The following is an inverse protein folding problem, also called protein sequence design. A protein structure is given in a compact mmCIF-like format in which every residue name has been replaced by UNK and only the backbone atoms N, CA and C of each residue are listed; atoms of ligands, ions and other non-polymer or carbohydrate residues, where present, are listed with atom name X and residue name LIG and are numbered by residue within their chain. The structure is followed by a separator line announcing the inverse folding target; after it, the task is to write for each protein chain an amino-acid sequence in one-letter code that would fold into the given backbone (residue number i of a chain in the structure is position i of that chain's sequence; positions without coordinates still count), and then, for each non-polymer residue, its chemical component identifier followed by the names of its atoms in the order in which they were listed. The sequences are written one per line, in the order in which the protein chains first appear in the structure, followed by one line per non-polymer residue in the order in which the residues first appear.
data_IF_695466906685
#
_entry.id   IF_695466906685
#
_cell.length_a   1.000
_cell.length_b   1.000
_cell.length_c   1.000
_cell.angle_alpha   90.00
_cell.angle_beta   90.00
_cell.angle_gamma   90.00
#
_symmetry.space_group_name_H-M   'P 1'
#
loop_
_entity.id
_entity.type
_entity.pdbx_description
1 polymer ?
#
# COMPACT_ATOMS: atom_id res chain seq x y z
N UNK A 1 -46.37 51.91 35.96
CA UNK A 1 -47.41 50.68 35.65
C UNK A 1 -46.75 50.34 34.21
N UNK A 2 -46.08 49.13 34.55
CA UNK A 2 -45.35 48.81 33.31
C UNK A 2 -46.16 47.58 31.91
N UNK A 3 -46.25 48.51 31.19
CA UNK A 3 -46.66 47.05 30.43
C UNK A 3 -46.22 46.12 29.60
N UNK A 4 -46.41 45.28 30.28
CA UNK A 4 -45.64 44.02 30.03
C UNK A 4 -46.12 43.27 28.41
N UNK A 5 -45.41 43.30 27.50
CA UNK A 5 -45.82 42.92 26.00
C UNK A 5 -45.88 41.56 25.90
N UNK A 6 -46.87 40.88 25.39
CA UNK A 6 -46.71 39.53 25.67
C UNK A 6 -45.97 38.88 24.53
N UNK A 7 -45.35 37.56 24.51
CA UNK A 7 -44.43 37.14 23.77
C UNK A 7 -45.14 36.68 22.35
N UNK A 8 -44.36 36.68 21.52
CA UNK A 8 -44.78 36.42 19.99
C UNK A 8 -45.11 35.09 20.09
N UNK A 9 -46.43 34.31 19.47
CA UNK A 9 -45.76 32.86 19.31
C UNK A 9 -45.08 32.14 18.54
N UNK A 10 -44.69 31.20 19.22
CA UNK A 10 -43.94 30.14 18.46
C UNK A 10 -43.74 30.07 16.71
N UNK A 11 -45.29 30.39 16.44
CA UNK A 11 -45.48 29.53 15.14
C UNK A 11 -45.46 31.53 14.29
N UNK A 12 -45.45 32.38 14.60
CA UNK A 12 -45.13 33.68 14.19
C UNK A 12 -43.93 33.37 13.30
N UNK A 13 -42.84 33.12 14.59
CA UNK A 13 -41.59 32.62 14.63
C UNK A 13 -41.02 31.92 13.00
N UNK A 14 -41.71 30.47 13.59
CA UNK A 14 -41.55 29.49 12.39
C UNK A 14 -41.88 30.21 10.83
N UNK A 15 -43.22 30.94 10.93
CA UNK A 15 -43.43 31.55 9.64
C UNK A 15 -42.64 32.61 9.02
N UNK A 16 -42.14 33.46 10.02
CA UNK A 16 -40.67 34.50 9.82
C UNK A 16 -39.52 33.93 8.87
N UNK A 17 -39.22 32.23 9.22
CA UNK A 17 -38.10 31.73 8.98
C UNK A 17 -38.33 31.23 7.83
N UNK A 18 -39.53 30.69 7.55
CA UNK A 18 -39.74 30.24 5.95
C UNK A 18 -40.03 31.04 4.94
N UNK A 19 -40.30 32.42 5.17
CA UNK A 19 -40.12 33.57 4.45
C UNK A 19 -39.01 33.94 3.90
N UNK A 20 -37.89 33.42 5.22
CA UNK A 20 -36.43 34.22 4.64
C UNK A 20 -35.73 33.18 3.99
N UNK A 21 -36.32 32.16 4.18
CA UNK A 21 -35.82 30.84 3.39
C UNK A 21 -35.75 30.75 1.78
N UNK A 22 -37.10 30.99 1.69
CA UNK A 22 -37.96 31.21 0.30
C UNK A 22 -37.24 32.50 -0.68
N UNK A 23 -36.94 33.59 0.54
CA UNK A 23 -36.00 35.08 -0.33
C UNK A 23 -35.18 34.71 -0.53
N UNK A 24 -34.06 33.45 0.10
CA UNK A 24 -32.86 33.41 -0.06
C UNK A 24 -32.30 32.14 -0.99
N UNK A 25 -33.76 31.42 -1.59
CA UNK A 25 -33.71 30.55 -2.46
C UNK A 25 -33.81 31.21 -3.78
N UNK A 26 -34.58 32.63 -4.04
CA UNK A 26 -34.52 33.48 -5.24
C UNK A 26 -33.41 34.13 -5.23
N UNK A 27 -33.14 34.38 -4.24
CA UNK A 27 -31.59 35.27 -4.72
C UNK A 27 -30.72 34.69 -5.08
N UNK A 28 -30.35 33.48 -3.95
CA UNK A 28 -29.79 32.64 -5.04
C UNK A 28 -30.11 32.18 -6.70
N UNK A 29 -31.04 31.96 -7.21
CA UNK A 29 -31.69 31.58 -8.41
C UNK A 29 -31.22 32.97 -8.85
N UNK A 30 -31.92 34.21 -8.81
CA UNK A 30 -31.02 35.37 -9.15
C UNK A 30 -29.28 35.35 -9.76
N UNK A 31 -28.75 34.64 -8.84
CA UNK A 31 -27.23 34.92 -9.29
C UNK A 31 -26.55 34.13 -9.63
N UNK A 32 -26.94 33.04 -9.94
CA UNK A 32 -27.19 31.94 -11.09
C UNK A 32 -27.44 32.20 -11.75
N UNK A 33 -28.19 32.88 -12.50
CA UNK A 33 -28.40 33.08 -14.06
C UNK A 33 -27.26 34.20 -14.33
N UNK A 34 -27.76 35.38 -13.50
CA UNK A 34 -26.37 36.60 -13.85
C UNK A 34 -25.18 36.19 -14.08
N UNK A 35 -25.13 34.84 -13.25
CA UNK A 35 -23.12 34.11 -13.66
C UNK A 35 -23.20 33.55 -15.05
N UNK A 36 -23.88 32.30 -15.46
CA UNK A 36 -24.41 31.95 -16.44
C UNK A 36 -24.25 32.94 -17.68
N UNK A 37 -24.86 34.32 -17.44
CA UNK A 37 -24.81 34.88 -18.82
C UNK A 37 -23.48 36.08 -18.74
N UNK A 38 -22.80 36.16 -17.39
CA UNK A 38 -21.56 36.89 -18.13
C UNK A 38 -20.64 36.36 -18.32
N UNK A 39 -20.64 34.63 -17.81
CA UNK A 39 -19.91 33.55 -18.34
C UNK A 39 -19.82 33.27 -19.56
N UNK A 40 -20.09 33.58 -20.79
CA UNK A 40 -20.29 33.32 -22.20
C UNK A 40 -20.91 31.98 -22.57
N UNK A 41 -21.08 31.25 -21.54
CA UNK A 41 -21.91 29.56 -21.68
C UNK A 41 -22.59 29.41 -23.01
N UNK A 42 -22.97 30.42 -23.81
CA UNK A 42 -24.22 30.13 -24.79
C UNK A 42 -23.37 30.93 -26.10
N UNK A 43 -21.90 30.30 -26.36
CA UNK A 43 -21.73 30.40 -27.86
C UNK A 43 -21.00 28.74 -28.46
N UNK A 44 -21.85 28.00 -28.38
CA UNK A 44 -21.22 26.64 -29.77
C UNK A 44 -22.55 25.93 -29.60
N UNK A 45 -23.48 26.18 -30.52
CA UNK A 45 -24.23 24.85 -31.62
C UNK A 45 -25.09 25.74 -32.21
N UNK A 46 -24.52 26.16 -33.51
CA UNK A 46 -25.22 26.19 -34.62
C UNK A 46 -24.74 25.89 -35.97
N UNK A 47 -24.91 24.51 -36.26
CA UNK A 47 -24.12 24.20 -37.92
C UNK A 47 -24.44 22.63 -37.84
N UNK A 48 -25.03 22.60 -38.47
CA UNK A 48 -25.11 21.01 -39.51
C UNK A 48 -26.10 19.50 -38.68
N UNK A 49 -27.13 19.36 -38.79
CA UNK A 49 -27.59 18.58 -39.76
C UNK A 49 -27.67 17.20 -40.09
N UNK A 50 -27.71 16.32 -40.26
CA UNK A 50 -29.01 15.54 -40.26
C UNK A 50 -29.13 14.31 -40.79
N UNK A 51 -30.33 13.10 -40.58
CA UNK A 51 -30.21 11.53 -41.29
C UNK A 51 -29.67 10.62 -40.16
N UNK A 52 -30.31 9.65 -39.68
CA UNK A 52 -31.31 9.50 -40.42
C UNK A 52 -32.47 8.45 -39.55
N UNK A 53 -33.76 8.26 -39.44
CA UNK A 53 -34.63 7.44 -39.31
C UNK A 53 -34.65 6.60 -38.32
N UNK A 54 -35.88 6.87 -37.46
CA UNK A 54 -36.74 5.32 -37.40
C UNK A 54 -36.71 5.24 -35.54
N UNK A 55 -38.41 5.13 -35.21
CA UNK A 55 -38.37 4.39 -33.74
C UNK A 55 -39.36 5.10 -33.02
N UNK A 56 -40.68 4.98 -33.32
CA UNK A 56 -41.42 5.16 -32.35
C UNK A 56 -42.06 4.27 -31.79
N UNK A 57 -42.03 4.38 -30.43
CA UNK A 57 -42.50 3.55 -29.67
C UNK A 57 -43.18 3.97 -27.93
N UNK A 58 -44.27 4.40 -27.82
CA UNK A 58 -44.91 4.98 -26.58
C UNK A 58 -45.17 4.15 -25.30
N UNK A 59 -44.39 4.42 -24.40
CA UNK A 59 -44.17 3.73 -23.09
C UNK A 59 -45.86 4.26 -22.67
N UNK A 60 -46.31 2.39 -22.46
CA UNK A 60 -47.52 2.28 -21.92
C UNK A 60 -47.69 2.03 -20.13
N UNK A 61 -47.74 3.32 -19.58
CA UNK A 61 -47.85 2.40 -17.39
C UNK A 61 -48.09 1.47 -17.51
N UNK A 62 -47.71 0.39 -16.40
CA UNK A 62 -47.77 -0.10 -15.67
C UNK A 62 -47.50 0.59 -14.07
N UNK A 63 -48.74 0.21 -12.96
CA UNK A 63 -48.19 0.10 -11.48
C UNK A 63 -47.49 -0.75 -11.00
N UNK A 64 -47.28 -0.82 -9.80
CA UNK A 64 -46.45 -1.49 -9.32
C UNK A 64 -47.52 -2.49 -8.09
N UNK A 65 -46.80 -3.78 -8.13
CA UNK A 65 -47.94 -4.25 -6.67
C UNK A 65 -47.00 -4.36 -5.97
N UNK A 66 -47.20 -4.21 -4.64
CA UNK A 66 -46.38 -4.39 -2.96
C UNK A 66 -46.18 -5.01 -2.72
N UNK A 67 -45.20 -5.11 -1.91
CA UNK A 67 -44.61 -5.70 -0.29
C UNK A 67 -44.87 -6.95 -0.41
N UNK A 68 -43.76 -7.46 0.05
CA UNK A 68 -43.37 -8.45 0.73
C UNK A 68 -42.55 -8.54 1.64
N UNK A 69 -42.36 -8.45 2.98
CA UNK A 69 -41.49 -8.42 3.79
C UNK A 69 -40.92 -10.05 4.03
N UNK A 70 -39.55 -10.25 4.02
CA UNK A 70 -38.85 -11.40 4.50
C UNK A 70 -38.86 -11.54 6.03
N UNK A 71 -39.74 -12.27 6.66
CA UNK A 71 -39.53 -12.72 7.63
C UNK A 71 -38.14 -13.26 8.51
N UNK A 72 -37.75 -13.04 9.68
CA UNK A 72 -36.43 -13.62 10.28
C UNK A 72 -37.04 -15.20 11.06
N UNK A 73 -36.42 -16.19 10.97
CA UNK A 73 -36.28 -17.40 11.28
C UNK A 73 -36.24 -16.90 12.84
N UNK A 74 -36.47 -17.47 14.00
CA UNK A 74 -35.99 -17.47 15.30
C UNK A 74 -34.97 -18.13 15.58
N UNK A 75 -33.60 -18.89 16.30
CA UNK A 75 -33.04 -19.82 16.26
C UNK A 75 -32.21 -19.21 18.14
N UNK A 76 -33.34 -19.81 18.80
CA UNK A 76 -33.14 -20.56 20.29
C UNK A 76 -32.17 -21.47 20.02
N UNK A 77 -31.15 -20.95 20.98
CA UNK A 77 -30.03 -22.02 20.81
C UNK A 77 -30.14 -22.50 22.60
N UNK A 78 -30.45 -23.31 22.98
CA UNK A 78 -30.67 -23.61 24.83
C UNK A 78 -29.27 -23.53 25.12
N UNK A 79 -29.49 -23.07 26.34
CA UNK A 79 -28.09 -22.70 26.74
C UNK A 79 -27.69 -24.33 28.19
N UNK A 80 -27.28 -24.93 27.34
CA UNK A 80 -26.98 -26.35 28.06
C UNK A 80 -25.77 -27.00 27.28
N UNK A 81 -25.13 -26.09 26.56
CA UNK A 81 -23.87 -26.98 26.01
C UNK A 81 -22.61 -26.03 26.03
N UNK A 82 -22.88 -25.19 27.35
CA UNK A 82 -21.66 -24.61 28.01
C UNK A 82 -21.33 -25.14 29.11
N UNK A 83 -20.57 -26.49 28.92
CA UNK A 83 -20.22 -26.95 30.36
C UNK A 83 -19.39 -28.70 29.74
N UNK A 84 -18.73 -28.11 29.09
CA UNK A 84 -17.17 -28.78 28.93
C UNK A 84 -15.90 -28.46 28.36
N UNK A 85 -15.96 -26.90 28.23
CA UNK A 85 -14.66 -26.59 27.89
C UNK A 85 -13.41 -25.63 29.22
N UNK A 86 -13.96 -26.29 30.46
CA UNK A 86 -13.21 -26.46 31.49
C UNK A 86 -12.91 -27.56 32.32
N UNK A 87 -12.08 -28.37 31.79
CA UNK A 87 -11.62 -29.15 32.51
C UNK A 87 -10.09 -29.13 32.12
N UNK A 88 -8.77 -27.91 32.89
CA UNK A 88 -7.65 -28.89 32.47
C UNK A 88 -7.32 -30.40 33.03
N UNK A 89 -6.37 -31.31 32.57
CA UNK A 89 -5.54 -32.29 33.69
C UNK A 89 -4.30 -31.61 33.01
N UNK A 90 -3.29 -31.29 33.86
CA UNK A 90 -2.01 -30.97 34.00
C UNK A 90 -1.51 -32.31 34.25
N UNK A 91 -0.75 -32.94 33.54
CA UNK A 91 0.04 -34.14 33.93
C UNK A 91 0.66 -34.94 32.04
N UNK A 92 1.86 -34.71 32.43
CA UNK A 92 2.98 -35.60 32.14
C UNK A 92 2.49 -36.69 30.65
N UNK A 93 2.74 -35.72 29.24
CA UNK A 93 2.87 -36.86 28.34
C UNK A 93 4.04 -37.98 28.44
N UNK A 94 3.63 -38.99 28.07
CA UNK A 94 4.51 -40.39 27.68
C UNK A 94 5.30 -40.20 26.81
N UNK A 95 6.43 -40.05 26.60
CA UNK A 95 7.36 -39.50 25.16
C UNK A 95 7.19 -41.31 24.56
N UNK A 96 6.66 -40.96 23.27
CA UNK A 96 6.66 -41.80 22.06
C UNK A 96 7.81 -42.09 22.05
N UNK A 97 7.81 -43.25 22.04
CA UNK A 97 9.45 -44.00 20.99
C UNK A 97 9.94 -43.34 19.84
N UNK A 98 11.24 -42.99 20.08
CA UNK A 98 11.69 -42.18 18.81
C UNK A 98 11.74 -43.84 17.85
N UNK A 99 11.02 -43.70 16.28
CA UNK A 99 11.41 -44.35 15.29
C UNK A 99 12.98 -45.08 15.30
N UNK A 100 13.04 -46.18 15.88
CA UNK A 100 14.70 -46.99 15.46
C UNK A 100 14.96 -46.43 13.85
N UNK A 101 15.65 -45.89 13.69
CA UNK A 101 16.63 -45.78 12.90
C UNK A 101 16.88 -47.49 12.56
N UNK A 102 16.32 -48.03 11.70
CA UNK A 102 16.89 -49.16 10.91
C UNK A 102 17.92 -48.74 9.89
N UNK A 103 19.22 -48.92 10.23
CA UNK A 103 20.37 -49.20 10.22
C UNK A 103 20.37 -50.31 8.37
N UNK A 104 20.05 -49.71 7.48
CA UNK A 104 20.41 -49.89 6.29
C UNK A 104 21.29 -50.53 6.25
N UNK A 105 21.72 -51.81 6.71
CA UNK A 105 23.06 -52.63 6.22
C UNK A 105 23.31 -52.22 4.94
N UNK A 106 24.61 -51.40 4.47
CA UNK A 106 25.11 -51.97 3.03
C UNK A 106 25.07 -53.50 2.87
N UNK A 107 24.23 -53.46 1.81
CA UNK A 107 24.44 -54.67 0.84
C UNK A 107 26.02 -54.90 0.62
N UNK A 108 26.44 -55.54 1.06
CA UNK A 108 28.20 -56.05 1.21
C UNK A 108 27.92 -56.93 -0.69
N UNK A 109 28.38 -55.86 -1.81
CA UNK A 109 28.36 -56.55 -3.13
C UNK A 109 29.44 -57.61 -3.15
N UNK A 110 29.07 -59.01 -2.31
CA UNK A 110 30.44 -59.70 -3.14
C UNK A 110 30.03 -59.92 -4.56
N UNK A 111 31.40 -59.48 -5.15
CA UNK A 111 31.38 -59.94 -6.40
C UNK A 111 31.35 -61.20 -6.94
N UNK A 112 30.46 -61.82 -6.79
CA UNK A 112 30.49 -63.37 -7.41
C UNK A 112 31.54 -63.10 -8.71
N UNK A 113 32.72 -63.37 -8.54
CA UNK A 113 33.65 -63.96 -9.49
C UNK A 113 33.17 -65.08 -10.18
N UNK A 114 31.88 -64.86 -11.21
CA UNK A 114 31.54 -66.21 -12.08
C UNK A 114 32.63 -66.42 -12.95
N UNK A 115 32.86 -67.78 -13.18
CA UNK A 115 34.31 -68.36 -14.00
C UNK A 115 33.78 -67.84 -15.36
N UNK A 116 34.06 -67.39 -16.38
CA UNK A 116 34.22 -67.34 -17.45
C UNK A 116 34.69 -66.27 -18.28
N UNK A 117 35.90 -66.69 -18.62
CA UNK A 117 37.31 -66.74 -19.32
C UNK A 117 36.58 -67.12 -20.61
N UNK A 118 35.33 -66.88 -21.35
CA UNK A 118 34.69 -67.19 -22.61
C UNK A 118 35.63 -66.03 -23.80
N UNK A 119 36.34 -67.09 -24.49
CA UNK A 119 36.95 -67.18 -25.82
C UNK A 119 37.27 -65.37 -25.55
N UNK A 120 37.85 -64.56 -25.74
CA UNK A 120 38.70 -63.91 -26.65
C UNK A 120 39.14 -63.89 -27.85
N UNK A 121 38.03 -63.41 -28.74
CA UNK A 121 38.57 -63.88 -29.91
C UNK A 121 39.94 -62.93 -30.73
N UNK A 122 40.89 -63.88 -31.15
CA UNK A 122 41.97 -63.80 -31.40
C UNK A 122 41.96 -62.47 -33.11
N UNK A 123 41.23 -61.36 -32.94
CA UNK A 123 41.74 -60.47 -33.84
C UNK A 123 43.35 -59.93 -34.15
N UNK A 124 43.59 -59.14 -35.11
CA UNK A 124 44.76 -58.39 -35.69
C UNK A 124 44.19 -57.29 -34.96
N UNK A 125 45.69 -56.53 -34.46
CA UNK A 125 44.79 -55.35 -33.63
C UNK A 125 44.35 -54.10 -34.78
N UNK A 126 43.72 -53.56 -34.35
CA UNK A 126 42.60 -52.67 -35.08
C UNK A 126 43.46 -51.64 -36.11
N UNK A 127 44.58 -51.44 -35.63
CA UNK A 127 45.33 -50.15 -36.21
C UNK A 127 45.72 -50.56 -37.58
N UNK A 128 46.01 -49.87 -38.58
CA UNK A 128 46.47 -50.39 -39.93
C UNK A 128 47.73 -50.46 -39.89
N UNK A 129 48.29 -51.75 -40.35
CA UNK A 129 49.33 -51.89 -40.56
C UNK A 129 49.75 -52.71 -39.76
N UNK A 130 49.24 -53.44 -38.54
CA UNK A 130 49.61 -54.02 -37.09
C UNK A 130 49.04 -55.29 -37.00
N UNK A 131 49.97 -56.52 -37.42
CA UNK A 131 49.37 -57.78 -37.44
C UNK A 131 49.48 -58.45 -36.03
N UNK A 132 49.91 -57.87 -35.54
CA UNK A 132 50.27 -58.28 -33.50
C UNK A 132 48.09 -58.65 -33.43
N UNK A 133 48.38 -59.48 -32.61
CA UNK A 133 47.00 -60.28 -32.11
C UNK A 133 46.77 -59.09 -30.85
N UNK A 134 45.26 -58.56 -31.19
CA UNK A 134 44.53 -57.98 -30.07
C UNK A 134 44.84 -58.48 -28.61
N UNK A 135 45.04 -57.82 -27.72
CA UNK A 135 44.73 -58.01 -26.45
C UNK A 135 43.92 -57.45 -25.36
N UNK A 136 43.30 -56.10 -25.85
CA UNK A 136 42.51 -55.52 -25.23
C UNK A 136 41.78 -54.65 -26.04
N UNK A 137 40.39 -54.37 -25.68
CA UNK A 137 39.46 -53.23 -26.76
C UNK A 137 40.01 -53.90 -28.36
N UNK A 138 40.56 -54.83 -28.68
CA UNK A 138 41.11 -54.40 -30.17
C UNK A 138 42.30 -54.35 -30.81
N UNK A 139 42.52 -53.91 -29.76
CA UNK A 139 44.30 -53.15 -30.08
C UNK A 139 45.48 -54.08 -29.01
N UNK A 140 46.68 -54.42 -29.85
CA UNK A 140 48.19 -55.10 -29.51
C UNK A 140 48.06 -54.02 -28.23
N UNK A 141 48.81 -54.84 -27.29
CA UNK A 141 49.64 -54.39 -26.11
C UNK A 141 50.50 -52.97 -25.27
N UNK A 142 50.56 -52.69 -27.07
CA UNK A 142 51.41 -51.43 -27.33
C UNK A 142 50.83 -50.85 -27.65
N UNK A 143 49.47 -50.46 -28.59
CA UNK A 143 48.50 -49.84 -28.97
C UNK A 143 48.10 -49.83 -27.94
N UNK A 144 47.78 -50.19 -27.18
CA UNK A 144 46.87 -50.27 -25.71
C UNK A 144 47.27 -49.08 -24.69
N UNK A 145 48.71 -49.55 -24.44
CA UNK A 145 49.11 -48.50 -23.51
C UNK A 145 49.36 -47.41 -24.02
N UNK A 146 49.69 -47.01 -25.38
CA UNK A 146 49.65 -45.74 -26.05
C UNK A 146 48.07 -45.12 -25.93
N UNK A 147 47.42 -45.90 -26.38
CA UNK A 147 45.84 -45.05 -25.85
C UNK A 147 45.71 -44.73 -24.20
N UNK A 148 45.94 -45.63 -23.51
CA UNK A 148 45.69 -45.48 -21.92
C UNK A 148 46.72 -44.05 -21.58
N UNK A 149 47.98 -43.91 -22.58
CA UNK A 149 48.59 -42.98 -21.82
C UNK A 149 47.65 -41.37 -22.79
N UNK A 150 47.30 -41.76 -23.66
CA UNK A 150 47.05 -40.63 -24.75
C UNK A 150 45.58 -39.99 -23.47
N UNK A 151 44.58 -40.98 -23.28
CA UNK A 151 43.70 -40.72 -22.31
C UNK A 151 43.95 -40.31 -20.91
N UNK A 152 44.79 -40.23 -20.41
CA UNK A 152 45.37 -39.95 -19.31
C UNK A 152 45.90 -38.52 -19.63
N UNK A 153 46.42 -37.72 -20.38
CA UNK A 153 46.79 -36.98 -20.60
C UNK A 153 45.68 -35.61 -20.68
N UNK A 154 44.58 -36.94 -21.75
CA UNK A 154 42.93 -35.73 -21.51
C UNK A 154 42.93 -35.26 -20.49
N UNK A 155 42.83 -36.45 -19.62
CA UNK A 155 42.09 -36.10 -18.21
C UNK A 155 43.21 -35.19 -17.54
N UNK A 156 43.91 -35.35 -17.19
CA UNK A 156 45.05 -34.19 -16.83
C UNK A 156 44.64 -32.85 -17.19
N UNK A 157 44.27 -32.39 -18.23
CA UNK A 157 44.37 -31.24 -19.05
C UNK A 157 42.59 -30.97 -19.34
N UNK A 158 41.63 -31.68 -19.05
CA UNK A 158 40.72 -31.24 -18.59
C UNK A 158 40.31 -30.88 -16.90
N UNK A 159 41.58 -31.51 -15.79
CA UNK A 159 41.40 -31.23 -14.85
C UNK A 159 42.20 -29.68 -14.37
N UNK A 160 42.61 -29.18 -14.85
CA UNK A 160 43.13 -27.76 -14.80
C UNK A 160 42.29 -26.49 -15.56
N UNK A 161 41.64 -27.21 -15.78
CA UNK A 161 40.04 -25.82 -16.11
C UNK A 161 39.48 -25.29 -14.44
N UNK A 162 39.67 -24.52 -14.50
CA UNK A 162 38.52 -23.82 -13.08
C UNK A 162 36.93 -24.28 -13.21
N UNK A 163 36.27 -25.09 -12.77
CA UNK A 163 35.07 -25.69 -12.92
C UNK A 163 34.24 -24.08 -12.59
N UNK A 164 33.39 -23.94 -13.83
CA UNK A 164 32.64 -22.49 -13.33
C UNK A 164 31.62 -22.70 -11.85
N UNK A 165 31.91 -21.76 -11.27
CA UNK A 165 30.66 -21.46 -10.23
C UNK A 165 29.45 -22.12 -10.29
N UNK A 166 29.17 -23.34 -9.39
CA UNK A 166 27.45 -24.06 -9.58
C UNK A 166 26.64 -23.02 -9.95
N UNK A 167 25.32 -22.80 -10.71
CA UNK A 167 24.47 -22.26 -10.46
C UNK A 167 23.90 -22.25 -9.16
N UNK A 168 23.47 -20.99 -8.99
CA UNK A 168 22.66 -20.53 -7.96
C UNK A 168 21.93 -21.57 -6.98
N UNK A 169 22.02 -22.18 -5.91
CA UNK A 169 21.07 -23.29 -5.88
C UNK A 169 19.79 -22.60 -5.64
N UNK A 170 18.67 -23.53 -6.98
CA UNK A 170 17.39 -22.72 -6.83
C UNK A 170 16.71 -23.42 -5.82
N UNK A 171 16.62 -21.93 -4.92
CA UNK A 171 15.74 -22.06 -4.09
C UNK A 171 14.48 -22.95 -4.41
N UNK A 172 14.29 -24.07 -4.00
CA UNK A 172 13.20 -24.74 -3.79
C UNK A 172 11.94 -23.88 -2.05
N UNK A 173 11.68 -23.21 -3.02
CA UNK A 173 10.26 -22.49 -2.23
C UNK A 173 9.44 -23.97 -1.85
N UNK A 174 9.31 -23.96 -0.68
CA UNK A 174 8.04 -24.73 0.35
C UNK A 174 7.16 -24.92 -0.74
N UNK A 175 6.84 -26.39 -1.15
CA UNK A 175 5.50 -26.73 -1.89
C UNK A 175 4.26 -27.00 -1.09
N UNK A 176 3.85 -25.03 -1.06
CA UNK A 176 2.38 -25.18 -0.48
C UNK A 176 1.63 -23.69 -1.26
N UNK A 177 0.67 -23.98 -1.10
CA UNK A 177 -0.17 -22.47 -1.69
C UNK A 177 -1.48 -23.37 -2.07
N UNK A 178 -1.84 -22.78 -3.48
CA UNK A 178 -3.55 -22.08 -3.40
C UNK A 178 -3.86 -22.73 -4.93
N UNK A 179 -3.51 -24.18 -5.43
CA UNK A 179 -4.33 -24.17 -6.83
C UNK A 179 -6.27 -24.38 -6.56
N UNK A 180 -6.06 -25.06 -5.24
CA UNK A 180 -7.35 -25.63 -4.47
C UNK A 180 -8.29 -24.45 -4.11
N UNK A 181 -7.46 -23.25 -3.85
CA UNK A 181 -7.96 -21.91 -3.49
C UNK A 181 -8.69 -21.43 -4.53
N UNK A 182 -8.01 -21.14 -5.92
CA UNK A 182 -9.10 -20.92 -6.58
C UNK A 182 -9.83 -21.31 -7.03
N UNK A 183 -10.49 -22.57 -7.11
CA UNK A 183 -11.56 -23.03 -6.76
C UNK A 183 -12.68 -22.53 -5.62
N UNK A 184 -12.22 -22.30 -4.59
CA UNK A 184 -13.33 -21.90 -3.81
C UNK A 184 -13.35 -20.86 -3.64
N UNK A 185 -12.42 -19.42 -4.21
CA UNK A 185 -12.26 -18.25 -4.44
C UNK A 185 -13.66 -17.83 -5.50
N UNK A 186 -13.84 -19.11 -6.82
CA UNK A 186 -15.06 -18.70 -7.79
C UNK A 186 -16.31 -19.20 -6.76
N UNK A 187 -16.25 -19.67 -5.57
CA UNK A 187 -17.65 -20.24 -5.45
C UNK A 187 -18.15 -18.93 -4.73
N UNK A 188 -19.75 -19.11 -4.45
CA UNK A 188 -20.37 -17.72 -3.75
C UNK A 188 -20.04 -17.88 -2.40
N UNK A 189 -19.35 -19.03 -1.60
CA UNK A 189 -18.65 -19.08 -0.77
C UNK A 189 -17.58 -17.55 -0.58
N UNK A 190 -16.90 -18.43 -1.36
CA UNK A 190 -15.34 -17.13 -1.64
C UNK A 190 -15.96 -15.62 -1.68
N UNK A 191 -17.02 -15.45 -2.75
CA UNK A 191 -17.79 -13.69 -2.41
C UNK A 191 -17.92 -13.57 -1.27
N UNK A 192 -18.55 -14.19 -0.41
CA UNK A 192 -18.85 -13.66 1.06
C UNK A 192 -17.32 -13.32 1.89
N UNK A 193 -16.53 -14.46 1.59
CA UNK A 193 -14.90 -14.08 2.41
C UNK A 193 -14.16 -12.60 1.45
N UNK A 194 -14.33 -12.67 0.60
CA UNK A 194 -13.69 -11.33 -0.16
C UNK A 194 -14.56 -10.34 -0.04
N UNK A 195 -15.69 -10.18 0.26
CA UNK A 195 -16.29 -9.24 0.77
C UNK A 195 -16.15 -8.50 2.11
N UNK A 196 -16.00 -9.36 2.73
CA UNK A 196 -15.78 -9.36 4.25
C UNK A 196 -13.99 -8.57 4.87
N UNK A 197 -13.20 -9.14 3.70
CA UNK A 197 -11.91 -8.96 3.78
C UNK A 197 -11.47 -7.70 3.07
N UNK A 198 -12.32 -6.93 2.03
CA UNK A 198 -12.63 -5.77 1.75
C UNK A 198 -12.91 -4.76 2.31
N UNK A 199 -14.29 -5.21 3.58
CA UNK A 199 -14.48 -4.29 4.57
C UNK A 199 -13.12 -4.20 5.53
N UNK A 200 -12.46 -5.32 6.12
CA UNK A 200 -11.37 -4.91 6.92
C UNK A 200 -9.93 -4.68 6.32
N UNK A 201 -10.07 -4.27 5.00
CA UNK A 201 -8.41 -3.57 4.90
C UNK A 201 -8.26 -2.41 5.29
N UNK A 202 -6.85 -2.42 5.07
CA UNK A 202 -6.02 -1.29 6.59
C UNK A 202 -5.65 -0.41 5.27
N UNK A 203 -4.67 -0.73 4.62
CA UNK A 203 -4.35 -0.22 3.65
C UNK A 203 -3.98 0.07 1.85
N UNK A 204 -4.53 -1.38 1.45
CA UNK A 204 -4.59 -1.66 -0.17
C UNK A 204 -4.81 -2.86 -0.65
N UNK A 205 -4.67 -2.76 -1.41
CA UNK A 205 -4.74 -4.24 -2.38
C UNK A 205 -3.70 -5.43 -1.95
N UNK A 206 -2.54 -4.66 -1.70
CA UNK A 206 -1.15 -5.93 -0.80
C UNK A 206 -1.55 -6.38 0.50
N UNK A 207 -2.12 -5.88 1.12
CA UNK A 207 -3.03 -6.45 2.76
C UNK A 207 -4.17 -7.04 2.39
N UNK A 208 -5.09 -7.05 1.47
CA UNK A 208 -6.07 -7.90 0.99
C UNK A 208 -5.05 -9.18 0.01
N UNK A 209 -4.30 -9.46 -0.43
CA UNK A 209 -3.68 -10.80 -1.03
C UNK A 209 -2.78 -11.37 0.20
N UNK A 210 -2.17 -10.50 0.97
CA UNK A 210 -1.60 -10.99 2.38
C UNK A 210 -2.32 -11.54 3.40
N UNK A 211 -3.54 -11.39 3.42
CA UNK A 211 -4.52 -11.83 4.13
C UNK A 211 -5.15 -13.10 3.41
N UNK A 212 -5.68 -12.80 2.45
CA UNK A 212 -5.65 -14.51 1.92
C UNK A 212 -5.03 -15.32 1.97
N UNK A 213 -3.82 -14.80 1.69
CA UNK A 213 -2.49 -15.75 1.87
C UNK A 213 -2.73 -16.75 3.18
N UNK A 214 -2.13 -15.95 4.14
CA UNK A 214 -2.81 -16.00 5.48
C UNK A 214 -3.56 -16.97 5.84
N UNK A 215 -4.88 -16.30 5.33
CA UNK A 215 -6.32 -17.77 6.17
C UNK A 215 -6.20 -18.92 5.28
N UNK A 216 -5.56 -18.74 3.94
CA UNK A 216 -5.55 -20.38 3.35
C UNK A 216 -4.17 -20.93 3.69
N UNK A 217 -3.32 -20.44 4.50
CA UNK A 217 -1.76 -20.98 5.03
C UNK A 217 -2.04 -22.84 5.27
N UNK A 218 -1.42 -23.29 4.82
CA UNK A 218 -1.22 -24.66 4.62
C UNK A 218 -2.16 -25.74 3.72
N UNK A 219 -2.43 -24.98 2.75
CA UNK A 219 -3.12 -25.78 1.37
C UNK A 219 -2.10 -26.17 0.39
N UNK A 220 -2.54 -26.89 -0.18
CA UNK A 220 -1.70 -27.46 -1.53
C UNK A 220 -1.35 -26.16 -2.67
N UNK A 221 -0.22 -26.02 -3.44
CA UNK A 221 -0.30 -25.25 -4.24
C UNK A 221 0.89 -23.80 -4.43
N UNK A 222 0.54 -23.17 -5.13
CA UNK A 222 0.86 -21.46 -5.17
C UNK A 222 0.99 -20.84 -4.46
N UNK A 223 1.32 -19.64 -3.67
CA UNK A 223 0.97 -18.15 -3.30
C UNK A 223 -0.20 -17.73 -4.04
N UNK A 224 -0.86 -16.75 -3.76
CA UNK A 224 -1.92 -15.98 -4.38
C UNK A 224 -1.63 -15.09 -4.83
N UNK A 225 -1.20 -14.60 -6.18
CA UNK A 225 -0.89 -12.94 -6.82
C UNK A 225 -1.57 -12.08 -6.71
N UNK A 226 -1.74 -11.07 -6.87
CA UNK A 226 -2.30 -9.70 -7.08
C UNK A 226 -3.37 -10.09 -8.28
N UNK A 227 -2.78 -10.66 -9.32
CA UNK A 227 -3.71 -10.27 -10.58
C UNK A 227 -4.63 -11.30 -10.37
N UNK A 228 -4.29 -12.56 -9.70
CA UNK A 228 -5.41 -13.75 -9.22
C UNK A 228 -6.56 -13.15 -8.38
N UNK A 229 -6.11 -12.57 -7.36
CA UNK A 229 -7.17 -11.71 -6.29
C UNK A 229 -8.02 -10.85 -7.44
N UNK A 230 -7.47 -10.10 -8.10
CA UNK A 230 -8.46 -9.45 -8.47
C UNK A 230 -8.93 -9.86 -9.64
N UNK A 231 -8.44 -10.95 -10.42
CA UNK A 231 -9.80 -11.77 -11.43
C UNK A 231 -10.64 -12.32 -10.75
N UNK A 232 -10.60 -12.91 -9.18
CA UNK A 232 -11.56 -13.42 -8.58
C UNK A 232 -12.84 -12.31 -8.17
N UNK A 233 -11.98 -11.10 -8.05
CA UNK A 233 -13.24 -9.70 -7.60
C UNK A 233 -13.91 -9.55 -8.77
N UNK A 234 -13.44 -9.44 -10.10
CA UNK A 234 -13.80 -9.29 -11.51
C UNK A 234 -15.09 -10.31 -11.54
N UNK A 235 -14.73 -11.26 -11.06
CA UNK A 235 -15.82 -12.26 -11.31
C UNK A 235 -17.03 -12.35 -10.63
N UNK A 236 -16.78 -11.70 -9.18
CA UNK A 236 -17.38 -11.72 -8.66
C UNK A 236 -18.55 -10.49 -8.72
N UNK A 237 -18.14 -9.34 -9.45
CA UNK A 237 -18.72 -7.70 -9.35
C UNK A 237 -18.24 -7.38 -7.73
N UNK A 238 -17.07 -7.69 -7.51
CA UNK A 238 -17.03 -6.99 -6.15
C UNK A 238 -15.64 -5.96 -5.99
N UNK A 239 -15.13 -5.56 -7.83
CA UNK A 239 -14.25 -4.57 -7.84
C UNK A 239 -14.65 -3.21 -7.71
N UNK A 240 -15.91 -2.54 -7.68
CA UNK A 240 -16.25 -1.80 -7.36
C UNK A 240 -16.23 -1.16 -5.72
N UNK A 241 -16.42 -2.25 -5.13
CA UNK A 241 -16.59 -1.87 -3.43
C UNK A 241 -15.25 -2.16 -3.09
N UNK A 242 -14.23 -2.41 -3.76
CA UNK A 242 -13.13 -2.59 -3.66
C UNK A 242 -12.21 -1.41 -3.41
N UNK A 243 -12.65 -0.54 -4.70
CA UNK A 243 -12.32 0.83 -5.59
C UNK A 243 -12.85 2.06 -4.31
N UNK A 244 -14.03 1.75 -3.94
CA UNK A 244 -14.72 2.73 -3.16
C UNK A 244 -14.16 2.78 -1.50
N UNK A 245 -13.84 1.43 -0.93
CA UNK A 245 -13.36 1.12 0.11
C UNK A 245 -11.95 1.85 0.63
N UNK A 246 -10.96 1.40 -0.94
CA UNK A 246 -9.52 2.11 -1.25
C UNK A 246 -9.63 3.42 -1.18
N UNK A 247 -10.80 3.95 -1.90
CA UNK A 247 -10.67 5.69 -1.62
C UNK A 247 -10.94 6.26 -0.54
N UNK A 248 -11.93 5.44 0.24
CA UNK A 248 -12.92 6.09 1.63
C UNK A 248 -11.13 6.12 2.83
N UNK A 249 -10.41 4.70 2.48
CA UNK A 249 -9.36 4.16 3.19
C UNK A 249 -8.18 5.54 2.96
N UNK A 250 -7.83 5.92 1.78
CA UNK A 250 -7.06 7.04 1.16
C UNK A 250 -7.15 8.34 1.57
N UNK A 251 -8.34 8.85 1.50
CA UNK A 251 -9.13 10.29 2.06
C UNK A 251 -9.24 9.81 3.42
N UNK A 252 -9.39 9.00 3.96
CA UNK A 252 -8.63 9.20 5.48
C UNK A 252 -7.76 9.34 6.29
N UNK A 253 -6.90 9.20 5.56
CA UNK A 253 -5.19 8.66 5.71
C UNK A 253 -4.66 9.95 5.49
N UNK A 254 -5.23 10.68 3.97
CA UNK A 254 -4.62 11.96 3.86
C UNK A 254 -5.27 12.84 4.54
N UNK A 255 -6.45 13.19 4.87
CA UNK A 255 -6.92 14.13 6.06
C UNK A 255 -5.99 13.71 7.47
N UNK A 256 -5.96 12.77 7.61
CA UNK A 256 -4.76 12.14 8.84
C UNK A 256 -3.69 13.02 8.61
N UNK A 257 -3.23 12.97 7.70
CA UNK A 257 -1.37 13.41 6.97
C UNK A 257 -1.76 14.86 6.76
N UNK A 258 -2.68 15.81 6.59
CA UNK A 258 -3.08 17.09 6.39
C UNK A 258 -2.65 17.46 4.59
N UNK A 259 -2.72 16.34 3.75
CA UNK A 259 -2.43 15.79 2.58
C UNK A 259 -0.88 15.97 1.92
N UNK A 260 -0.24 15.67 2.99
CA UNK A 260 1.31 15.45 2.76
C UNK A 260 1.52 14.12 2.08
N UNK A 261 1.41 13.79 0.90
CA UNK A 261 2.15 12.82 0.01
C UNK A 261 3.22 12.07 0.89
N UNK A 262 4.33 12.42 1.15
CA UNK A 262 5.22 11.35 1.66
C UNK A 262 5.16 10.89 3.44
N UNK A 263 4.58 11.10 3.99
CA UNK A 263 3.98 10.82 4.79
C UNK A 263 2.72 10.10 4.83
N UNK A 264 2.04 10.19 4.15
CA UNK A 264 1.03 9.23 3.69
C UNK A 264 1.38 8.00 3.05
N UNK A 265 2.36 7.87 1.75
CA UNK A 265 3.01 6.86 1.02
C UNK A 265 3.79 6.35 2.87
N UNK A 266 4.28 6.75 3.08
CA UNK A 266 5.40 5.84 4.57
C UNK A 266 4.35 4.99 5.54
N UNK A 267 3.34 5.90 5.79
CA UNK A 267 2.14 4.98 6.55
C UNK A 267 2.05 3.56 5.76
N UNK A 268 1.50 3.93 4.52
CA UNK A 268 0.85 2.81 3.78
C UNK A 268 1.47 2.28 3.10
N UNK A 269 3.64 2.46 3.44
CA UNK A 269 4.02 1.61 3.21
C UNK A 269 4.94 1.44 1.14
N UNK A 270 4.37 2.74 0.68
CA UNK A 270 4.36 2.51 -0.71
C UNK A 270 5.13 3.89 -0.93
N UNK A 271 6.00 3.99 -2.00
CA UNK A 271 6.27 5.30 -2.62
C UNK A 271 5.57 6.10 -3.07
N UNK A 272 6.27 7.52 -3.48
CA UNK A 272 5.45 8.26 -3.26
C UNK A 272 4.31 8.46 -4.63
N UNK A 273 5.28 8.00 -5.85
CA UNK A 273 4.85 7.57 -6.87
C UNK A 273 4.15 6.79 -7.00
N UNK A 274 4.50 5.68 -6.75
CA UNK A 274 3.07 4.55 -6.77
C UNK A 274 1.98 4.91 -6.04
N UNK A 275 1.92 5.92 -4.99
CA UNK A 275 0.50 6.49 -4.54
C UNK A 275 0.59 7.22 -5.27
N UNK A 276 0.90 8.21 -6.07
CA UNK A 276 0.15 9.37 -6.74
C UNK A 276 -0.11 8.78 -8.13
N UNK A 277 0.28 7.68 -8.41
CA UNK A 277 -0.73 6.75 -9.81
C UNK A 277 -1.66 6.34 -8.96
N UNK A 278 -1.85 5.78 -7.95
CA UNK A 278 -3.02 5.15 -6.91
C UNK A 278 -4.29 6.25 -6.94
N UNK A 279 -3.57 7.02 -7.06
CA UNK A 279 -4.46 8.56 -6.83
C UNK A 279 -5.36 8.79 -8.02
N UNK A 280 -4.36 8.72 -9.06
CA UNK A 280 -4.98 9.08 -10.32
C UNK A 280 -6.25 8.21 -11.17
N UNK A 281 -5.59 6.60 -10.49
CA UNK A 281 -6.30 5.54 -10.90
C UNK A 281 -7.80 5.38 -10.03
N UNK A 282 -7.98 6.31 -8.94
CA UNK A 282 -8.98 6.52 -8.10
C UNK A 282 -9.96 7.59 -8.89
N UNK A 283 -9.58 8.54 -9.15
CA UNK A 283 -9.88 9.94 -9.48
C UNK A 283 -9.78 10.74 -8.39
N UNK A 284 -8.86 10.67 -7.41
CA UNK A 284 -8.98 11.33 -6.35
C UNK A 284 -7.61 12.98 -6.34
N UNK A 285 -7.65 13.25 -7.79
CA UNK A 285 -6.65 14.37 -7.55
C UNK A 285 -7.53 15.82 -6.94
N UNK A 286 -8.66 15.83 -7.01
CA UNK A 286 -9.77 17.03 -6.60
C UNK A 286 -10.22 16.74 -5.36
N UNK A 287 -10.11 15.86 -5.14
CA UNK A 287 -10.56 15.92 -3.32
C UNK A 287 -8.97 15.52 -2.74
N UNK A 288 -7.64 15.60 -3.26
CA UNK A 288 -6.63 15.66 -2.18
C UNK A 288 -6.24 17.18 -2.59
N UNK A 289 -6.61 17.93 -3.84
CA UNK A 289 -6.23 19.40 -4.00
C UNK A 289 -7.09 19.89 -2.66
N UNK A 290 -8.36 19.43 -2.56
CA UNK A 290 -8.75 20.34 -1.02
C UNK A 290 -8.86 20.15 -0.26
N UNK A 291 -8.38 18.98 0.22
CA UNK A 291 -8.15 18.35 1.43
C UNK A 291 -6.97 18.97 1.51
N UNK A 292 -6.07 19.16 0.76
CA UNK A 292 -4.70 20.93 1.00
C UNK A 292 -4.81 21.16 1.31
N UNK A 293 -5.76 22.08 0.52
CA UNK A 293 -5.85 23.81 0.50
C UNK A 293 -6.44 23.77 1.92
N UNK A 294 -7.93 22.92 1.85
CA UNK A 294 -8.35 23.19 3.68
C UNK A 294 -6.96 23.38 5.11
N UNK A 295 -6.15 22.79 4.73
CA UNK A 295 -4.99 22.54 5.67
C UNK A 295 -3.91 23.41 5.34
N UNK A 296 -3.85 23.99 3.78
CA UNK A 296 -3.40 25.28 4.18
C UNK A 296 -4.26 26.33 4.86
N UNK A 297 -5.53 26.60 4.71
CA UNK A 297 -6.09 27.54 5.11
C UNK A 297 -6.05 27.45 6.51
N UNK A 298 -6.10 26.37 7.30
CA UNK A 298 -6.32 26.13 8.58
C UNK A 298 -4.77 26.56 9.22
N UNK A 299 -4.13 26.03 8.62
CA UNK A 299 -2.78 26.89 9.08
C UNK A 299 -2.11 28.53 8.67
N UNK A 300 -2.53 28.79 7.91
CA UNK A 300 -2.37 30.07 7.51
C UNK A 300 -2.76 31.24 8.65
N UNK A 301 -4.43 31.08 8.45
CA UNK A 301 -5.40 31.67 8.77
C UNK A 301 -6.05 31.08 10.58
N UNK A 302 -5.82 30.28 10.91
CA UNK A 302 -6.61 29.51 12.05
C UNK A 302 -5.67 29.33 13.72
N UNK A 303 -4.47 29.03 12.87
CA UNK A 303 -3.39 28.58 13.71
C UNK A 303 -2.46 29.75 14.39
N UNK A 304 -2.11 30.12 15.41
CA UNK A 304 -1.83 31.08 16.30
C UNK A 304 0.14 31.11 15.58
N UNK A 305 0.40 31.92 15.76
CA UNK A 305 2.11 32.35 15.52
C UNK A 305 2.93 31.09 16.83
N UNK A 306 2.90 30.80 17.40
CA UNK A 306 3.58 29.90 18.48
C UNK A 306 3.48 28.63 17.41
N UNK A 307 2.08 27.92 16.85
CA UNK A 307 1.85 26.86 16.40
C UNK A 307 2.87 26.88 14.54
N UNK A 308 2.78 28.44 14.14
CA UNK A 308 3.35 28.42 12.94
C UNK A 308 4.67 28.19 12.72
N UNK A 309 5.05 28.81 13.99
CA UNK A 309 6.84 28.34 14.45
C UNK A 309 7.17 27.10 14.96
N UNK A 310 6.38 26.44 15.47
CA UNK A 310 6.76 25.25 15.93
C UNK A 310 6.70 24.50 14.18
N UNK A 311 5.69 24.36 13.70
CA UNK A 311 5.45 23.72 12.26
C UNK A 311 7.14 24.44 11.51
N UNK A 312 7.61 25.24 11.29
CA UNK A 312 8.24 25.86 10.79
C UNK A 312 10.30 25.34 11.34
N UNK A 313 10.04 25.47 12.24
CA UNK A 313 11.45 24.90 12.99
C UNK A 313 11.34 23.29 12.88
N UNK A 314 10.57 22.65 13.42
CA UNK A 314 10.56 21.44 13.74
C UNK A 314 10.46 20.25 12.30
N UNK A 315 9.10 20.84 11.28
CA UNK A 315 8.93 20.22 9.90
C UNK A 315 9.01 20.82 8.63
N UNK A 316 10.01 21.32 8.66
CA UNK A 316 10.02 22.24 7.27
C UNK A 316 10.06 21.39 6.14
N UNK A 317 10.42 20.25 5.90
CA UNK A 317 10.52 19.30 4.80
C UNK A 317 8.89 18.95 4.49
N UNK A 318 7.78 18.78 5.77
CA UNK A 318 6.60 18.84 5.39
C UNK A 318 5.62 20.18 4.66
N UNK A 319 5.97 21.34 5.50
CA UNK A 319 5.94 22.45 4.60
C UNK A 319 6.64 22.52 3.30
N UNK A 320 7.65 21.90 2.80
CA UNK A 320 8.15 21.91 1.44
C UNK A 320 7.22 20.98 0.40
N UNK A 321 6.84 19.43 1.01
CA UNK A 321 5.60 18.62 0.67
C UNK A 321 4.11 19.47 0.13
N UNK A 322 4.00 20.54 1.26
CA UNK A 322 2.43 20.90 1.07
C UNK A 322 3.27 22.40 0.04
N UNK A 323 3.86 23.08 -0.06
CA UNK A 323 4.49 23.96 -0.48
C UNK A 323 3.93 25.09 -0.15
N UNK A 324 4.01 25.21 1.09
CA UNK A 324 3.87 26.69 1.66
C UNK A 324 4.38 27.49 2.85
N UNK A 325 5.59 27.04 2.90
CA UNK A 325 7.39 26.93 3.14
C UNK A 325 7.02 28.58 3.27
N UNK A 326 7.34 29.38 1.91
CA UNK A 326 7.11 30.51 1.66
C UNK A 326 6.00 31.59 2.44
N UNK A 327 4.99 30.93 2.05
CA UNK A 327 3.54 31.43 2.83
C UNK A 327 3.83 31.94 4.39
N UNK A 328 4.07 30.38 4.93
CA UNK A 328 3.94 30.54 6.25
C UNK A 328 5.66 31.48 6.89
N UNK A 329 6.26 31.26 6.06
CA UNK A 329 7.51 31.97 6.54
C UNK A 329 7.07 33.20 6.47
N UNK A 330 6.56 34.25 5.43
CA UNK A 330 5.89 35.82 5.43
C UNK A 330 4.74 35.62 6.19
N UNK A 331 4.31 34.93 7.09
CA UNK A 331 2.90 34.96 7.87
C UNK A 331 3.95 35.30 9.10
N UNK A 332 5.07 34.56 8.86
CA UNK A 332 5.56 34.58 10.51
C UNK A 332 6.44 35.91 10.25
N UNK A 333 7.04 36.36 9.59
CA UNK A 333 8.14 37.33 9.53
C UNK A 333 7.40 38.54 9.77
N UNK A 334 6.15 38.83 9.35
CA UNK A 334 5.22 39.84 9.26
C UNK A 334 4.65 39.87 10.93
N UNK A 335 4.14 38.72 11.33
CA UNK A 335 3.75 38.74 13.19
C UNK A 335 4.85 38.88 13.59
N UNK A 336 6.36 38.66 13.05
CA UNK A 336 7.30 39.08 14.26
C UNK A 336 7.67 40.61 14.34
N UNK A 337 7.57 40.69 12.98
CA UNK A 337 8.29 42.60 13.31
C UNK A 337 6.88 43.43 13.68
N UNK A 338 5.53 42.88 13.13
CA UNK A 338 4.87 43.75 13.99
C UNK A 338 4.42 43.27 15.35
N UNK A 339 5.17 42.26 16.16
CA UNK A 339 5.26 42.46 17.41
C UNK A 339 6.47 43.06 18.20
N UNK A 340 7.36 43.00 17.12
CA UNK A 340 9.56 44.21 16.93
C UNK A 340 8.69 45.44 17.17
N UNK A 341 7.52 45.83 16.27
CA UNK A 341 7.60 47.06 16.04
C UNK A 341 6.40 48.14 17.05
N UNK A 342 5.80 46.80 17.48
CA UNK A 342 5.26 47.92 19.34
C UNK A 342 6.42 47.71 20.18
N UNK A 343 7.26 47.26 20.50
CA UNK A 343 8.59 47.10 21.52
C UNK A 343 9.77 48.03 21.03
N UNK A 344 10.15 48.49 19.75
CA UNK A 344 11.16 48.77 19.74
C UNK A 344 10.59 50.81 19.39
N UNK A 345 9.77 51.14 20.37
CA UNK A 345 9.65 52.44 20.57
C UNK A 345 10.39 52.55 22.27
N UNK A 346 11.18 51.74 22.83
CA UNK A 346 12.32 52.38 23.76
C UNK A 346 12.62 51.03 24.79
N UNK A 347 13.31 49.86 24.30
CA UNK A 347 13.75 48.76 24.90
C UNK A 347 15.29 48.56 24.02
N UNK A 348 15.90 47.89 25.25
CA UNK A 348 17.53 47.42 24.83
C UNK A 348 17.00 45.87 24.06
N UNK A 349 18.18 45.47 23.23
CA UNK A 349 17.69 43.91 22.13
C UNK A 349 18.12 42.81 23.25
N UNK A 350 18.03 42.79 24.58
CA UNK A 350 18.03 42.25 25.64
C UNK A 350 16.52 41.98 26.13
N UNK A 351 16.10 42.88 26.18
CA UNK A 351 14.81 43.34 26.46
C UNK A 351 13.84 42.53 25.73
N UNK A 352 14.15 42.52 24.50
CA UNK A 352 13.00 42.24 23.44
C UNK A 352 13.33 40.68 22.98
N UNK A 353 14.67 40.34 23.64
CA UNK A 353 14.93 38.55 23.30
C UNK A 353 14.26 38.21 24.57
N UNK A 354 14.54 38.50 25.60
CA UNK A 354 13.36 37.92 26.82
C UNK A 354 11.87 37.72 26.42
N UNK A 355 11.73 38.78 25.87
CA UNK A 355 9.68 38.94 25.69
C UNK A 355 9.54 38.19 24.40
N UNK A 356 10.37 37.68 23.64
CA UNK A 356 9.95 36.83 22.79
C UNK A 356 9.85 35.96 23.16
N UNK A 357 10.84 35.11 24.14
CA UNK A 357 11.47 34.20 24.62
C UNK A 357 9.97 33.65 25.51
N UNK A 358 9.70 34.44 26.38
CA UNK A 358 8.53 34.12 27.27
C UNK A 358 7.10 34.51 26.38
N UNK A 359 6.57 35.36 25.40
CA UNK A 359 5.50 35.15 24.81
C UNK A 359 5.11 34.14 23.77
N UNK A 360 6.17 33.74 23.20
CA UNK A 360 6.15 32.65 22.28
C UNK A 360 6.34 31.18 23.08
N UNK A 361 6.90 31.10 23.81
CA UNK A 361 7.48 30.60 24.90
C UNK A 361 8.81 29.33 24.22
N UNK A 362 9.32 29.84 23.58
CA UNK A 362 10.65 29.25 23.16
C UNK A 362 11.62 28.70 24.06
N UNK A 363 12.53 27.78 23.95
CA UNK A 363 13.51 27.36 24.34
C UNK A 363 14.67 28.02 23.61
N UNK A 364 15.82 28.24 24.40
CA UNK A 364 17.18 28.66 24.26
C UNK A 364 17.36 28.35 22.42
N UNK A 365 17.04 27.33 22.17
CA UNK A 365 17.85 26.39 21.30
C UNK A 365 17.11 26.91 19.90
N UNK A 366 16.01 26.78 20.21
CA UNK A 366 14.41 27.49 19.06
C UNK A 366 15.07 28.87 18.56
N UNK A 367 15.22 29.71 19.85
CA UNK A 367 15.41 31.34 19.58
C UNK A 367 16.69 31.14 18.62
N UNK A 368 17.58 30.62 19.02
CA UNK A 368 18.67 30.62 18.23
C UNK A 368 18.56 30.16 16.89
N UNK A 369 17.45 29.20 16.43
CA UNK A 369 17.31 28.93 14.69
C UNK A 369 16.65 29.78 14.46
N UNK A 370 15.36 30.62 15.20
CA UNK A 370 14.22 31.82 14.47
C UNK A 370 15.63 32.77 13.93
N UNK A 371 16.50 33.29 15.07
CA UNK A 371 17.36 34.23 14.59
C UNK A 371 18.01 33.91 13.22
N UNK A 372 18.89 32.79 13.10
CA UNK A 372 19.53 32.33 12.38
C UNK A 372 18.30 32.18 10.66
N UNK A 373 17.01 31.95 10.69
CA UNK A 373 16.09 31.79 9.68
C UNK A 373 15.95 33.14 9.58
N UNK A 374 15.21 33.80 10.38
CA UNK A 374 14.21 34.96 9.98
C UNK A 374 15.00 36.36 10.09
N UNK A 375 16.45 36.59 10.48
CA UNK A 375 17.08 37.71 10.35
C UNK A 375 16.59 38.41 11.27
N UNK A 376 16.37 38.23 12.86
CA UNK A 376 15.80 39.11 13.76
C UNK A 376 17.39 39.42 14.12
N UNK A 377 17.85 40.37 13.73
CA UNK A 377 19.60 41.18 14.14
C UNK A 377 19.42 41.74 15.46
N UNK A 378 20.56 41.27 16.23
CA UNK A 378 21.00 41.76 16.99
C UNK A 378 22.31 41.29 17.31
N UNK A 379 23.28 41.95 17.08
CA UNK A 379 24.77 41.41 16.81
C UNK A 379 25.96 40.91 17.71
N UNK A 380 25.39 39.42 17.60
CA UNK A 380 27.05 38.71 18.51
C UNK A 380 27.40 37.58 17.56
N UNK A 381 28.78 38.98 16.97
CA UNK A 381 29.76 38.64 16.11
C UNK A 381 30.37 37.49 17.27
N UNK A 382 30.17 36.26 16.41
CA UNK A 382 31.51 34.93 16.94
C UNK A 382 31.63 34.20 15.53
N UNK A 383 32.94 34.92 14.51
CA UNK A 383 34.22 34.54 15.32
C UNK A 383 34.33 33.29 16.22
N UNK A 384 34.93 32.25 14.72
CA UNK A 384 34.60 30.87 15.76
C UNK A 384 35.04 30.05 14.22
N UNK A 385 36.02 29.08 14.04
CA UNK A 385 36.83 28.63 13.38
C UNK A 385 36.42 27.78 12.17
N UNK A 386 36.31 28.34 10.98
CA UNK A 386 36.84 26.86 9.88
C UNK A 386 38.30 26.74 10.02
N UNK A 387 38.80 25.98 10.27
CA UNK A 387 40.27 25.21 10.15
C UNK A 387 39.60 23.52 9.38
#
# INVERSE_FOLDING_TARGET
MSEFKQPESDNELAGKIERLIEKLAERLAEGVVKGIVESGLLELRASGTNQATGGEKKPTAQEPPAQQKPQLPPLGIPLSSLASMLRQPSGLSPQKPLPRRRTVSRPTVTYRTSPQREEQKSGTCSEPGCDKPARARGLCTLHYQRLRYRERKIDQKQMSVPLPPPPPARRVTPRGGTRAVFALLYEKKGKKVLAGLIHQLKFGRADLVEKLNEQYRGMPGVPLELEDVLRALHYHNLTGALYEREREILCRQLRKQGGSLAKTAQKMKMTSEQLQERMDELGLAEEFTRIRNEFKEQILERSDLKQKLDLALTKEKYLADLGIDKEVDDSIRRELEAAMGRMAQGGSEEETQRFICEELSLDEQRYRRLVRRYGLAGTTAEAGSGG
#
